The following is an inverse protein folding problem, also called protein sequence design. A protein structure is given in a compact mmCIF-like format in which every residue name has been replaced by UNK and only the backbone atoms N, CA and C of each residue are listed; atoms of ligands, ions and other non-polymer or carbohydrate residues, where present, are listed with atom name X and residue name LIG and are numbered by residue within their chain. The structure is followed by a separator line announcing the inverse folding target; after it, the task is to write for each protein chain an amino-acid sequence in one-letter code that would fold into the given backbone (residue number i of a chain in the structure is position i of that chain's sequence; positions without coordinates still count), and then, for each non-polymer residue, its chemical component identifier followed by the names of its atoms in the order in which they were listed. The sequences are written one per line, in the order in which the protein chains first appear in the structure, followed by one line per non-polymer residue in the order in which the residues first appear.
data_IF_912775203234
#
_entry.id   IF_912775203234
#
_cell.length_a   1.000
_cell.length_b   1.000
_cell.length_c   1.000
_cell.angle_alpha   90.00
_cell.angle_beta   90.00
_cell.angle_gamma   90.00
#
_symmetry.space_group_name_H-M   'P 1'
#
loop_
_entity.id
_entity.type
_entity.pdbx_description
1 polymer ?
#
# COMPACT_ATOMS: atom_id res chain seq x y z
N UNK A 1 15.04 -5.51 -18.57
CA UNK A 1 13.49 -5.25 -18.31
C UNK A 1 13.12 -5.37 -17.01
N UNK A 2 12.81 -4.16 -16.27
CA UNK A 2 11.92 -4.77 -14.81
C UNK A 2 10.46 -4.82 -14.81
N UNK A 3 10.42 -6.16 -14.39
CA UNK A 3 9.33 -6.95 -14.66
C UNK A 3 8.46 -6.42 -13.40
N UNK A 4 7.25 -6.29 -13.25
CA UNK A 4 6.07 -5.82 -12.52
C UNK A 4 5.60 -7.08 -12.48
N UNK A 5 5.35 -7.44 -11.31
CA UNK A 5 4.80 -8.72 -10.31
C UNK A 5 3.42 -8.31 -9.48
N UNK A 6 2.43 -8.86 -10.02
CA UNK A 6 1.25 -8.68 -9.44
C UNK A 6 1.08 -9.62 -8.13
N UNK A 7 1.56 -8.78 -6.99
CA UNK A 7 1.10 -10.15 -5.50
C UNK A 7 -0.06 -10.17 -5.13
N UNK A 8 -1.13 -11.11 -4.98
CA UNK A 8 -1.86 -11.65 -4.63
C UNK A 8 -2.76 -11.14 -3.44
N UNK A 9 -1.85 -11.20 -2.19
CA UNK A 9 -2.40 -11.69 -0.96
C UNK A 9 -1.18 -10.64 0.03
N UNK A 10 -1.73 -10.16 1.18
CA UNK A 10 -1.18 -9.67 1.81
C UNK A 10 -0.11 -10.33 2.70
N UNK A 11 -0.44 -12.09 3.41
CA UNK A 11 0.66 -12.57 3.61
C UNK A 11 1.64 -12.83 2.33
N UNK A 12 1.63 -13.11 0.97
CA UNK A 12 2.69 -12.91 0.12
C UNK A 12 3.54 -12.31 -0.03
N UNK A 13 3.12 -11.29 0.36
CA UNK A 13 3.76 -9.11 0.11
C UNK A 13 4.16 -9.05 1.41
N UNK A 14 4.58 -9.65 2.27
CA UNK A 14 4.67 -9.64 3.62
C UNK A 14 6.15 -10.56 3.66
N UNK A 15 5.61 -11.65 2.98
CA UNK A 15 6.97 -12.87 2.83
C UNK A 15 7.79 -12.08 2.27
N UNK A 16 7.40 -11.91 0.73
CA UNK A 16 8.60 -11.02 0.00
C UNK A 16 9.29 -9.79 0.43
N UNK A 17 8.62 -8.99 1.22
CA UNK A 17 9.65 -8.18 1.97
C UNK A 17 10.59 -8.50 3.18
N UNK A 18 10.24 -9.38 3.83
CA UNK A 18 11.03 -10.28 4.58
C UNK A 18 12.38 -10.45 4.00
N UNK A 19 11.97 -11.55 2.59
CA UNK A 19 12.99 -11.90 2.14
C UNK A 19 13.87 -11.02 1.52
N UNK A 20 13.46 -10.07 0.76
CA UNK A 20 14.07 -9.41 -0.23
C UNK A 20 15.05 -8.24 0.99
N UNK A 21 14.44 -8.15 2.01
CA UNK A 21 14.84 -7.21 3.16
C UNK A 21 15.07 -5.33 1.87
N UNK A 22 13.89 -5.02 1.38
CA UNK A 22 14.14 -3.39 0.56
C UNK A 22 14.17 -2.43 1.50
N UNK A 23 15.01 -1.36 1.29
CA UNK A 23 15.08 -0.08 2.01
C UNK A 23 14.30 0.79 1.67
N UNK A 24 12.92 0.60 0.88
CA UNK A 24 11.79 1.39 0.91
C UNK A 24 10.53 0.43 0.57
N UNK A 25 9.33 0.75 0.83
CA UNK A 25 7.97 0.89 0.61
C UNK A 25 7.47 1.78 -0.14
N UNK A 26 7.22 1.84 -0.96
CA UNK A 26 6.00 3.12 -1.88
C UNK A 26 5.18 2.56 -1.63
N UNK A 27 3.73 3.47 -1.73
CA UNK A 27 2.48 3.45 -1.37
C UNK A 27 2.01 4.05 -2.00
N UNK A 28 0.67 4.02 -3.15
CA UNK A 28 -0.16 4.90 -3.57
C UNK A 28 -1.92 4.96 -2.81
N UNK A 29 -2.26 5.79 -2.84
CA UNK A 29 -4.20 5.51 -2.25
C UNK A 29 -4.74 6.09 -3.85
N UNK A 30 -5.31 4.97 -4.04
CA UNK A 30 -5.89 5.22 -5.96
C UNK A 30 -7.37 5.56 -5.47
N UNK A 31 -8.03 6.99 -5.65
CA UNK A 31 -8.91 7.27 -5.97
C UNK A 31 -9.65 7.36 -6.99
N UNK A 32 -11.01 7.25 -7.42
CA UNK A 32 -11.54 7.08 -8.60
C UNK A 32 -12.06 7.99 -9.59
N UNK A 33 -11.41 8.40 -10.11
CA UNK A 33 -10.85 10.04 -10.98
C UNK A 33 -12.08 10.58 -11.32
N UNK A 34 -13.36 9.39 -11.85
CA UNK A 34 -14.43 9.68 -12.54
C UNK A 34 -15.72 9.74 -11.33
N UNK A 35 -15.18 9.84 -10.17
CA UNK A 35 -16.52 9.95 -8.80
C UNK A 35 -16.00 11.56 -8.74
N UNK A 36 -17.74 11.99 -8.60
CA UNK A 36 -17.50 13.54 -8.07
C UNK A 36 -16.70 13.55 -6.63
N UNK A 37 -16.70 12.75 -5.81
CA UNK A 37 -16.08 12.48 -4.43
C UNK A 37 -15.15 11.93 -4.09
N UNK A 38 -14.30 12.02 -5.63
CA UNK A 38 -12.81 10.51 -5.16
C UNK A 38 -12.58 9.78 -4.35
N UNK A 39 -14.08 8.75 -4.73
CA UNK A 39 -13.95 7.55 -3.88
C UNK A 39 -12.70 6.75 -3.71
N UNK A 40 -12.24 6.72 -2.65
CA UNK A 40 -11.34 6.00 -2.04
C UNK A 40 -11.47 4.55 -2.89
N UNK A 41 -10.36 3.94 -3.68
CA UNK A 41 -10.61 2.80 -4.50
C UNK A 41 -10.08 1.87 -3.48
N UNK A 42 -8.40 2.01 -3.34
CA UNK A 42 -7.60 1.20 -2.95
C UNK A 42 -6.58 1.52 -2.59
N UNK A 43 -5.35 0.73 -1.43
CA UNK A 43 -4.32 1.12 -1.05
C UNK A 43 -3.31 0.43 -1.93
N UNK A 44 -2.59 1.05 -2.80
CA UNK A 44 -1.20 0.15 -4.04
C UNK A 44 0.06 0.04 -2.94
N UNK A 45 0.46 -1.24 -2.88
CA UNK A 45 2.22 -1.19 -2.06
C UNK A 45 2.53 -1.76 -3.40
N UNK A 46 3.76 -0.78 -3.29
CA UNK A 46 4.79 -1.31 -4.10
C UNK A 46 6.18 -1.42 -3.50
N UNK A 47 6.75 -2.73 -3.98
CA UNK A 47 7.74 -3.23 -3.08
C UNK A 47 8.93 -3.50 -4.20
N UNK A 48 9.79 -2.00 -4.42
CA UNK A 48 11.18 -2.46 -5.43
C UNK A 48 12.16 -2.86 -5.21
N UNK A 49 12.50 -3.81 -5.81
CA UNK A 49 13.40 -4.74 -5.95
C UNK A 49 14.51 -4.91 -7.63
N UNK A 50 15.29 -5.21 -7.62
CA UNK A 50 16.80 -4.94 -8.10
C UNK A 50 16.27 -4.93 -9.94
N UNK A 51 15.72 -6.27 -10.28
CA UNK A 51 15.06 -6.77 -11.52
C UNK A 51 13.80 -6.65 -11.22
N UNK A 52 12.23 -6.15 -10.71
CA UNK A 52 11.16 -6.24 -10.35
C UNK A 52 10.56 -4.86 -9.47
N UNK A 53 9.47 -5.43 -9.73
CA UNK A 53 8.47 -4.87 -8.74
C UNK A 53 7.13 -5.24 -8.63
N UNK A 54 7.09 -6.03 -7.23
CA UNK A 54 6.21 -6.42 -6.85
C UNK A 54 4.83 -5.42 -6.39
N UNK A 55 3.88 -5.69 -6.65
CA UNK A 55 2.43 -4.69 -6.39
C UNK A 55 1.69 -5.67 -5.51
N UNK A 56 1.23 -5.50 -4.53
CA UNK A 56 -0.17 -5.62 -3.82
C UNK A 56 -1.08 -4.86 -4.00
N UNK A 57 -2.54 -4.87 -3.57
CA UNK A 57 -3.52 -4.24 -3.50
C UNK A 57 -4.35 -4.47 -2.80
N UNK A 58 -4.74 -3.60 -1.60
CA UNK A 58 -5.75 -3.87 -1.09
C UNK A 58 -7.12 -2.91 -1.00
N UNK A 59 -8.40 -3.44 -1.18
CA UNK A 59 -9.79 -3.21 -1.36
C UNK A 59 -10.39 -2.68 0.01
N UNK A 60 -11.06 -1.79 0.08
CA UNK A 60 -12.24 -1.74 1.09
C UNK A 60 -12.92 -2.27 1.51
N UNK A 61 -13.35 -2.86 2.33
CA UNK A 61 -14.42 -4.15 2.83
C UNK A 61 -14.68 -3.08 4.16
N UNK A 62 -16.04 -2.46 4.21
CA UNK A 62 -16.88 -1.61 5.02
C UNK A 62 -15.72 -0.48 5.54
N UNK A 63 -15.61 0.00 6.86
CA UNK A 63 -15.11 0.98 7.15
C UNK A 63 -13.40 0.77 7.43
N UNK A 64 -13.26 0.25 6.91
CA UNK A 64 -11.34 -0.75 6.58
C UNK A 64 -11.15 -1.20 5.12
N UNK A 65 -9.94 -1.49 4.94
CA UNK A 65 -9.10 -2.31 4.09
C UNK A 65 -9.35 -3.94 4.45
N UNK A 66 -9.64 -4.58 3.50
CA UNK A 66 -9.89 -5.72 3.42
C UNK A 66 -8.88 -6.74 4.20
N UNK A 67 -7.76 -6.98 3.85
CA UNK A 67 -6.26 -7.29 4.60
C UNK A 67 -5.91 -6.72 5.25
N UNK A 68 -5.47 -5.55 4.94
CA UNK A 68 -4.67 -4.82 6.38
C UNK A 68 -5.01 -4.33 7.18
N UNK A 69 -6.54 -4.88 7.61
CA UNK A 69 -7.19 -3.76 8.33
C UNK A 69 -6.91 -2.34 8.83
N UNK A 70 -6.59 -1.57 8.05
CA UNK A 70 -6.02 -0.14 8.06
C UNK A 70 -7.44 0.57 7.76
N UNK A 71 -7.80 1.36 8.56
CA UNK A 71 -9.09 2.38 9.41
C UNK A 71 -9.22 3.24 7.84
N UNK A 72 -10.47 2.91 7.29
CA UNK A 72 -10.93 3.74 6.31
C UNK A 72 -11.56 5.14 7.29
N UNK A 73 -11.02 6.44 6.83
CA UNK A 73 -11.46 7.65 7.72
C UNK A 73 -12.26 8.33 6.69
N UNK A 74 -13.84 8.99 7.17
CA UNK A 74 -14.60 10.05 6.68
C UNK A 74 -15.04 11.23 7.33
N UNK A 75 -14.50 12.09 6.61
CA UNK A 75 -15.07 13.32 6.60
C UNK A 75 -15.95 14.28 5.81
N UNK A 76 -15.35 14.47 4.44
CA UNK A 76 -16.20 14.71 3.48
C UNK A 76 -16.14 13.20 2.44
N UNK A 77 -15.23 12.77 2.20
CA UNK A 77 -14.56 12.02 1.63
C UNK A 77 -14.14 10.55 2.16
N UNK A 78 -14.33 9.31 1.72
CA UNK A 78 -13.46 8.22 2.17
C UNK A 78 -12.15 8.73 1.78
N UNK A 79 -11.07 8.15 3.14
CA UNK A 79 -9.36 8.74 2.94
C UNK A 79 -9.14 7.51 4.10
N UNK A 80 -7.62 7.23 3.48
CA UNK A 80 -6.54 6.41 4.50
C UNK A 80 -5.83 8.11 4.91
N UNK A 81 -5.69 7.94 6.33
CA UNK A 81 -4.29 8.52 7.06
C UNK A 81 -3.06 8.13 6.35
N UNK A 82 -2.12 8.62 5.81
CA UNK A 82 -0.64 8.45 5.21
C UNK A 82 -0.49 7.99 6.79
N UNK A 83 -0.13 8.45 7.63
CA UNK A 83 0.08 7.94 9.06
C UNK A 83 -0.09 6.07 9.80
N UNK A 84 -1.73 6.01 9.44
CA UNK A 84 -1.65 4.65 9.44
C UNK A 84 -0.88 4.08 8.63
N UNK A 85 -0.92 4.27 7.55
CA UNK A 85 0.05 3.39 6.49
C UNK A 85 1.41 3.04 6.86
N UNK A 86 1.69 4.03 7.19
CA UNK A 86 3.12 4.12 7.42
C UNK A 86 3.68 3.04 8.63
N UNK A 87 2.81 3.65 9.74
CA UNK A 87 2.52 2.88 11.08
C UNK A 87 2.56 1.18 11.08
N UNK A 88 1.95 0.85 10.06
CA UNK A 88 0.85 -0.47 9.76
C UNK A 88 2.44 -1.03 9.20
N UNK A 89 3.29 -0.69 7.92
CA UNK A 89 4.45 -1.14 7.42
C UNK A 89 5.15 -1.33 7.71
N UNK A 90 5.50 -0.56 9.26
CA UNK A 90 6.78 -0.46 10.25
C UNK A 90 6.09 -1.70 10.61
N UNK A 91 5.21 -1.50 11.50
CA UNK A 91 4.96 -2.28 12.62
C UNK A 91 4.84 -4.34 11.96
N UNK A 92 4.66 -4.13 10.86
CA UNK A 92 4.37 -5.26 10.44
C UNK A 92 5.32 -6.47 9.40
N UNK A 93 6.25 -5.06 8.89
CA UNK A 93 7.55 -6.02 8.64
C UNK A 93 8.98 -5.72 9.08
N UNK A 94 8.66 -5.29 10.03
CA UNK A 94 9.96 -4.98 11.24
C UNK A 94 11.42 -5.18 10.53
N UNK A 95 11.77 -4.51 9.54
CA UNK A 95 13.14 -3.99 8.96
C UNK A 95 13.20 -3.20 9.39
N UNK A 96 14.48 -2.79 9.97
CA UNK A 96 15.02 -2.21 10.56
C UNK A 96 15.47 -0.94 9.42
N UNK A 97 14.90 0.27 10.00
CA UNK A 97 15.16 1.72 9.14
C UNK A 97 14.25 1.57 7.89
N UNK A 98 13.45 0.90 7.49
CA UNK A 98 12.35 0.67 6.48
C UNK A 98 11.89 2.18 6.02
N UNK A 99 12.20 2.69 4.87
CA UNK A 99 11.65 3.76 4.40
C UNK A 99 10.50 3.67 3.53
N UNK A 100 9.19 4.05 3.70
CA UNK A 100 8.01 4.37 3.57
C UNK A 100 7.49 5.53 2.88
N UNK A 101 7.18 5.93 1.60
CA UNK A 101 7.20 6.80 0.75
C UNK A 101 5.74 6.65 0.29
N UNK A 102 4.93 7.66 0.05
CA UNK A 102 3.79 7.71 -0.65
C UNK A 102 4.19 8.31 -2.02
N UNK A 103 3.90 7.99 -3.02
CA UNK A 103 3.54 7.85 -4.63
C UNK A 103 2.45 8.63 -5.01
N UNK A 104 2.87 10.01 -5.44
CA UNK A 104 1.80 10.75 -5.62
C UNK A 104 2.26 10.87 -7.53
N UNK A 105 1.01 10.94 -8.05
CA UNK A 105 1.16 11.34 -9.53
C UNK A 105 0.86 12.21 -9.53
N UNK A 106 1.14 13.81 -9.85
CA UNK A 106 0.62 15.10 -10.40
C UNK A 106 0.08 14.72 -11.76
#
# INVERSE_FOLDING_TARGET
MNQTVRVRTWKEFKQLAEKIKPKAIVYSIDQNGTSKDKELTCLRLILPAQKSHYIYVDFPRGDKLRETKIAIHEKTVRYLEDQDIIEFLKDQIKIKDLKVYSFWTA
#
